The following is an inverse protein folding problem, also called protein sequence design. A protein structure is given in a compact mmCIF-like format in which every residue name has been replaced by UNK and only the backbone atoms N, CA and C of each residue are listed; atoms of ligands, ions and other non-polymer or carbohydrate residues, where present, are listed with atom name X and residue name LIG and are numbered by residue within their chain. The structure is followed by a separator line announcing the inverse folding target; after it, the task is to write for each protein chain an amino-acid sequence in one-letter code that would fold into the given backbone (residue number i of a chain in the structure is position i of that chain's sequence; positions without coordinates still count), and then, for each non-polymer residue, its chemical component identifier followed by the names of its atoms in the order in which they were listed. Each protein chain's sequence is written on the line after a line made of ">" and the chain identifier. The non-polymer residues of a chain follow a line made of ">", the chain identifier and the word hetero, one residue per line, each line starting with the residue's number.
data_IF_954908143140
#
_entry.id   IF_954908143140
#
_cell.length_a   1.000
_cell.length_b   1.000
_cell.length_c   1.000
_cell.angle_alpha   90.00
_cell.angle_beta   90.00
_cell.angle_gamma   90.00
#
_symmetry.space_group_name_H-M   'P 1'
#
loop_
_entity.id
_entity.type
_entity.pdbx_description
1 polymer ?
#
# COMPACT_ATOMS: atom_id res chain seq x y z
N UNK A 1 -37.17 -2.04 31.59
CA UNK A 1 -36.10 -2.10 31.15
C UNK A 1 -35.55 -1.24 29.68
N UNK A 2 -34.78 -0.48 29.70
CA UNK A 2 -34.46 0.38 28.81
C UNK A 2 -33.04 -0.05 27.42
N UNK A 3 -33.33 -0.94 26.48
CA UNK A 3 -32.45 -1.29 26.07
C UNK A 3 -31.64 -0.34 24.82
N UNK A 4 -30.38 0.62 26.00
CA UNK A 4 -29.37 1.39 25.25
C UNK A 4 -28.70 0.11 24.05
N UNK A 5 -28.68 -0.18 23.25
CA UNK A 5 -27.78 -0.58 22.19
C UNK A 5 -26.68 0.10 22.32
N UNK A 6 -25.47 0.04 22.42
CA UNK A 6 -24.15 0.29 22.46
C UNK A 6 -24.42 0.59 20.81
N UNK A 7 -24.12 2.19 20.39
CA UNK A 7 -24.03 2.24 19.27
C UNK A 7 -22.43 2.11 19.19
N UNK A 8 -21.74 0.67 18.60
CA UNK A 8 -20.09 0.46 18.15
C UNK A 8 -19.90 1.47 16.84
N UNK A 9 -19.36 2.53 17.23
CA UNK A 9 -18.80 3.55 16.37
C UNK A 9 -17.92 2.73 15.24
N UNK A 10 -18.55 2.95 13.78
CA UNK A 10 -17.98 2.17 12.83
C UNK A 10 -16.36 3.66 12.60
N UNK A 11 -15.71 2.59 13.19
CA UNK A 11 -14.29 3.62 12.82
C UNK A 11 -14.39 3.67 11.40
N UNK A 12 -14.56 4.72 11.02
CA UNK A 12 -14.00 4.58 9.16
C UNK A 12 -12.66 5.10 9.87
N UNK A 13 -11.82 4.29 9.43
CA UNK A 13 -9.96 4.35 8.99
C UNK A 13 -10.43 5.12 7.75
N UNK A 14 -9.60 6.01 7.98
CA UNK A 14 -9.82 7.11 6.56
C UNK A 14 -8.81 6.13 5.59
N UNK A 15 -8.95 6.44 4.35
CA UNK A 15 -8.50 5.36 3.45
C UNK A 15 -6.78 6.04 3.34
N UNK A 16 -7.22 7.05 4.31
CA UNK A 16 -5.26 8.25 4.32
C UNK A 16 -4.31 7.74 4.85
N UNK A 17 -5.09 7.30 6.28
CA UNK A 17 -4.19 6.23 7.42
C UNK A 17 -3.80 5.18 6.57
N UNK A 18 -4.23 4.27 6.06
CA UNK A 18 -4.02 2.73 5.69
C UNK A 18 -3.05 2.77 4.27
N UNK A 19 -3.19 4.02 3.57
CA UNK A 19 -2.73 4.30 2.31
C UNK A 19 -1.54 4.81 1.93
N UNK A 20 -0.80 5.71 3.11
CA UNK A 20 0.07 6.23 2.80
C UNK A 20 0.63 6.37 1.47
N UNK A 21 0.44 6.90 0.69
CA UNK A 21 1.49 6.60 -0.54
C UNK A 21 3.53 6.35 -0.01
N UNK A 22 3.83 7.24 0.62
CA UNK A 22 5.07 7.36 0.94
C UNK A 22 5.70 6.51 1.40
N UNK A 23 4.75 5.61 2.74
CA UNK A 23 5.08 4.62 2.93
C UNK A 23 4.94 3.10 2.05
N UNK A 24 3.95 3.34 0.92
CA UNK A 24 3.54 1.88 -0.23
C UNK A 24 5.59 2.01 -1.02
N UNK A 25 6.02 4.07 -0.82
CA UNK A 25 6.77 3.81 -2.13
C UNK A 25 8.66 3.53 -1.00
N UNK A 26 8.26 3.80 0.16
CA UNK A 26 9.63 3.13 0.88
C UNK A 26 9.77 1.89 1.07
N UNK A 27 8.50 0.84 1.16
CA UNK A 27 8.73 -0.65 1.62
C UNK A 27 8.95 -1.18 0.45
N UNK A 28 8.58 -0.44 -0.88
CA UNK A 28 9.03 -0.90 -2.37
C UNK A 28 10.32 -0.73 -2.46
N UNK A 29 11.06 0.52 -2.26
CA UNK A 29 12.39 0.29 -1.85
C UNK A 29 12.86 -0.50 -1.31
N UNK A 30 12.49 -0.21 -0.13
CA UNK A 30 13.64 -1.88 0.65
C UNK A 30 13.53 -3.08 0.52
N UNK A 31 12.29 -3.24 0.10
CA UNK A 31 11.77 -4.95 -0.53
C UNK A 31 12.53 -4.88 -1.58
N UNK A 32 13.08 -3.86 -2.71
CA UNK A 32 14.10 -4.39 -3.90
C UNK A 32 15.63 -4.34 -3.59
N UNK A 33 16.02 -3.78 -2.45
CA UNK A 33 17.29 -3.48 -1.93
C UNK A 33 17.50 -4.81 -1.43
N UNK A 34 16.40 -5.15 -0.22
CA UNK A 34 16.48 -6.26 0.41
C UNK A 34 16.65 -7.48 -0.68
N UNK A 35 16.15 -7.75 -1.91
CA UNK A 35 15.99 -8.56 -2.41
C UNK A 35 17.29 -8.94 -3.45
N UNK A 36 17.88 -7.65 -3.50
CA UNK A 36 19.24 -7.77 -4.26
C UNK A 36 20.39 -8.64 -4.10
N UNK A 37 20.06 -8.34 -2.42
CA UNK A 37 21.05 -8.37 -1.22
C UNK A 37 21.10 -9.47 -1.14
N UNK A 38 19.73 -10.35 -1.29
CA UNK A 38 19.63 -11.83 -0.70
C UNK A 38 20.04 -12.49 -2.29
N UNK A 39 19.86 -11.95 -3.11
CA UNK A 39 20.17 -12.94 -4.50
C UNK A 39 21.28 -13.82 -4.73
N UNK A 40 22.48 -13.67 -4.15
CA UNK A 40 23.26 -14.66 -4.14
C UNK A 40 23.32 -15.73 -3.03
N UNK A 41 22.58 -15.27 -1.44
CA UNK A 41 22.62 -15.89 -0.74
C UNK A 41 21.55 -16.93 -0.34
N UNK A 42 20.26 -16.39 -0.85
CA UNK A 42 18.70 -16.91 -0.63
C UNK A 42 17.78 -16.42 -1.99
N UNK A 43 18.28 -17.32 -3.37
CA UNK A 43 17.19 -17.17 -4.69
C UNK A 43 16.24 -16.96 -4.29
N UNK A 44 15.74 -17.85 -3.76
CA UNK A 44 13.75 -18.04 -3.14
C UNK A 44 13.35 -16.65 -2.35
N UNK A 45 14.20 -16.52 -1.46
CA UNK A 45 13.51 -15.04 -0.90
C UNK A 45 14.18 -13.78 -1.42
N UNK A 46 14.75 -13.55 -2.35
CA UNK A 46 15.19 -12.92 -3.09
C UNK A 46 14.19 -12.60 -4.19
N UNK A 47 13.41 -13.81 -5.16
CA UNK A 47 12.50 -13.73 -5.90
C UNK A 47 11.05 -13.63 -4.87
N UNK A 48 10.47 -13.73 -4.54
CA UNK A 48 9.50 -13.80 -2.93
C UNK A 48 9.59 -12.20 -3.33
N UNK A 49 10.73 -11.66 -2.40
CA UNK A 49 10.62 -10.27 -2.12
C UNK A 49 10.83 -9.50 -3.54
N UNK A 50 10.88 -9.55 -5.01
CA UNK A 50 10.61 -8.85 -5.99
C UNK A 50 9.34 -8.99 -6.05
N UNK A 51 8.79 -10.19 -5.81
CA UNK A 51 7.32 -10.36 -6.49
C UNK A 51 6.59 -9.70 -5.64
N UNK A 52 6.54 -9.06 -4.26
CA UNK A 52 5.76 -8.48 -3.07
C UNK A 52 6.37 -7.10 -3.94
N UNK A 53 7.41 -6.46 -4.00
CA UNK A 53 7.84 -5.34 -4.62
C UNK A 53 7.15 -5.17 -5.71
N UNK A 54 7.15 -5.89 -6.85
CA UNK A 54 5.86 -5.74 -7.71
C UNK A 54 4.72 -5.53 -7.72
N UNK A 55 4.17 -6.10 -6.49
CA UNK A 55 2.89 -5.66 -5.92
C UNK A 55 2.97 -4.15 -5.70
N UNK A 56 3.31 -4.15 -4.44
CA UNK A 56 3.65 -2.32 -4.38
C UNK A 56 4.15 -1.26 -5.37
N UNK A 57 4.82 -1.64 -6.16
CA UNK A 57 4.85 -0.79 -7.51
C UNK A 57 3.05 -0.82 -7.96
N UNK A 58 2.84 -1.96 -8.69
CA UNK A 58 1.21 -1.66 -9.00
C UNK A 58 0.26 -0.92 -8.09
N UNK A 59 0.38 -0.93 -6.85
CA UNK A 59 -0.45 -0.05 -6.15
C UNK A 59 -0.11 1.48 -5.96
N UNK A 60 1.17 1.69 -6.52
CA UNK A 60 1.70 2.62 -6.66
C UNK A 60 1.66 3.30 -7.97
N UNK A 61 1.37 2.85 -8.59
CA UNK A 61 0.43 2.93 -10.31
C UNK A 61 -0.71 3.46 -9.84
N UNK A 62 -1.34 2.56 -9.67
CA UNK A 62 -2.88 2.79 -9.43
C UNK A 62 -3.49 3.99 -8.64
N UNK A 63 -2.61 4.22 -7.17
CA UNK A 63 -2.93 5.44 -6.68
C UNK A 63 -2.33 6.93 -7.36
N UNK A 64 -1.15 6.64 -8.11
CA UNK A 64 -1.06 7.86 -8.59
C UNK A 64 -1.54 8.37 -9.71
N UNK A 65 -2.40 7.51 -10.78
CA UNK A 65 -3.27 7.55 -11.64
C UNK A 65 -4.71 7.70 -11.63
N UNK A 66 -4.95 7.59 -9.74
CA UNK A 66 -6.25 7.95 -9.06
C UNK A 66 -6.50 9.14 -9.30
N UNK A 67 -5.44 9.95 -8.50
CA UNK A 67 -4.70 11.34 -8.40
C UNK A 67 -5.12 11.82 -9.18
N UNK A 68 -4.44 11.58 -10.23
CA UNK A 68 -4.61 12.28 -11.46
C UNK A 68 -5.94 12.34 -12.08
N UNK A 69 -7.19 11.91 -12.29
CA UNK A 69 -8.85 11.85 -12.86
C UNK A 69 -9.37 12.60 -11.60
N UNK A 70 -9.30 13.46 -10.49
CA UNK A 70 -9.80 14.29 -9.89
C UNK A 70 -9.67 16.10 -10.61
N UNK A 71 -8.58 16.06 -11.17
CA UNK A 71 -8.30 17.25 -11.93
C UNK A 71 -8.95 17.56 -13.37
N UNK A 72 -9.35 16.75 -13.93
CA UNK A 72 -10.22 16.42 -15.18
C UNK A 72 -11.66 16.80 -15.02
N UNK A 73 -12.28 16.11 -13.68
CA UNK A 73 -13.84 16.76 -13.39
C UNK A 73 -14.26 18.13 -13.06
N UNK A 74 -13.21 19.03 -13.53
CA UNK A 74 -13.42 20.36 -13.32
C UNK A 74 -13.46 21.62 -14.10
N UNK A 75 -13.64 20.88 -15.38
CA UNK A 75 -13.87 21.75 -16.51
C UNK A 75 -14.80 21.57 -17.52
#
# INVERSE_FOLDING_TARGET
>A
MNTQFCKVGKIKFSLNEVLNLNDIENNYLKFTEEAYNLLQTDAGLSDFLYHEASKLRKIILNLKNSKGSEIDAAF
#
